data_IF_250196087597
#
_entry.id   IF_250196087597
#
_cell.length_a   1.000
_cell.length_b   1.000
_cell.length_c   1.000
_cell.angle_alpha   90.00
_cell.angle_beta   90.00
_cell.angle_gamma   90.00
#
_symmetry.space_group_name_H-M   'P 1'
#
loop_
_entity.id
_entity.type
_entity.pdbx_description
1 polymer ?
#
# COMPACT_ATOMS: atom_id res chain seq x y z
N UNK A 1 -1.18 7.35 -11.80
CA UNK A 1 -0.80 8.97 -10.91
C UNK A 1 -0.58 9.55 -11.68
N UNK A 2 -0.90 11.45 -11.48
CA UNK A 2 -0.62 12.25 -12.46
C UNK A 2 0.71 12.67 -12.60
N UNK A 3 1.38 13.07 -13.60
CA UNK A 3 2.48 13.86 -13.61
C UNK A 3 2.85 15.03 -12.73
N UNK A 4 1.84 15.67 -12.74
CA UNK A 4 1.93 16.73 -11.23
C UNK A 4 2.29 16.32 -9.44
N UNK A 5 1.48 14.98 -9.18
CA UNK A 5 1.79 14.53 -8.82
C UNK A 5 3.26 14.03 -7.99
N UNK A 6 4.09 13.13 -9.16
CA UNK A 6 5.17 13.13 -9.37
C UNK A 6 5.83 14.37 -8.84
N UNK A 7 5.90 14.78 -10.06
CA UNK A 7 7.05 16.36 -9.64
C UNK A 7 6.62 16.75 -8.78
N UNK A 8 5.22 17.17 -7.53
CA UNK A 8 5.16 17.39 -6.07
C UNK A 8 6.16 16.35 -5.57
N UNK A 9 5.82 15.02 -5.54
CA UNK A 9 6.78 14.12 -4.65
C UNK A 9 8.16 14.16 -4.87
N UNK A 10 8.74 14.62 -6.26
CA UNK A 10 10.04 15.14 -6.40
C UNK A 10 10.26 15.55 -5.69
N UNK A 11 9.98 17.27 -5.77
CA UNK A 11 10.32 18.12 -4.73
C UNK A 11 10.05 18.25 -3.68
N UNK A 12 8.89 17.24 -2.48
CA UNK A 12 8.84 16.77 -1.27
C UNK A 12 10.45 16.31 -0.81
N UNK A 13 11.08 15.23 -1.84
CA UNK A 13 12.11 14.11 -1.40
C UNK A 13 13.24 14.94 -1.51
N UNK A 14 13.52 15.96 -1.68
CA UNK A 14 15.08 17.02 -1.76
C UNK A 14 15.19 17.64 0.19
N UNK A 15 13.59 17.99 0.28
CA UNK A 15 13.97 17.87 2.22
C UNK A 15 13.43 17.59 2.57
N UNK A 16 12.32 16.42 3.14
CA UNK A 16 11.80 15.32 3.67
C UNK A 16 11.86 13.97 2.92
N UNK A 17 11.57 12.78 4.01
CA UNK A 17 11.17 12.03 3.48
C UNK A 17 9.71 11.95 3.23
N UNK A 18 9.27 11.28 2.47
CA UNK A 18 7.98 10.87 2.03
C UNK A 18 7.39 9.82 2.04
N UNK A 19 6.16 9.94 2.45
CA UNK A 19 5.19 8.32 2.33
C UNK A 19 3.76 9.00 1.65
N UNK A 20 3.66 7.76 0.36
CA UNK A 20 2.78 7.67 -0.48
C UNK A 20 2.11 6.86 -0.02
N UNK A 21 0.42 7.10 0.41
CA UNK A 21 -0.25 6.60 0.78
C UNK A 21 -1.66 6.40 -0.56
N UNK A 22 -1.87 4.61 -0.97
CA UNK A 22 -2.06 4.30 -2.45
C UNK A 22 -2.47 3.13 -2.33
N UNK A 23 -3.46 2.56 -3.82
CA UNK A 23 -3.51 1.48 -3.93
C UNK A 23 -3.47 1.06 -5.10
N UNK A 24 -3.31 -0.24 -5.27
CA UNK A 24 -2.66 -0.91 -7.24
C UNK A 24 -3.77 -1.68 -7.72
N UNK A 25 -4.90 -1.94 -6.54
CA UNK A 25 -6.49 -2.20 -7.13
C UNK A 25 -7.44 -1.87 -7.00
N UNK A 26 -8.44 -1.18 -7.58
CA UNK A 26 -9.83 -0.99 -7.60
C UNK A 26 -11.04 -2.27 -7.85
N UNK A 27 -11.45 -2.15 -6.86
CA UNK A 27 -13.26 -2.99 -7.30
C UNK A 27 -14.27 -1.74 -7.88
N UNK A 28 -14.06 -2.27 -9.09
CA UNK A 28 -15.16 -1.26 -9.85
C UNK A 28 -16.89 -2.57 -10.02
N UNK A 29 -17.91 -1.81 -10.56
CA UNK A 29 -18.73 -2.77 -11.07
C UNK A 29 -18.70 -3.94 -11.69
N UNK A 30 -17.88 -4.05 -12.28
CA UNK A 30 -17.47 -4.93 -14.06
C UNK A 30 -16.44 -6.05 -12.73
N UNK A 31 -16.40 -5.44 -11.72
CA UNK A 31 -14.98 -6.54 -11.04
C UNK A 31 -13.76 -5.65 -11.03
N UNK A 32 -12.59 -6.20 -11.04
CA UNK A 32 -11.03 -5.40 -10.30
C UNK A 32 -10.29 -4.82 -11.66
N UNK A 33 -9.95 -3.61 -11.24
CA UNK A 33 -9.20 -3.09 -12.04
C UNK A 33 -7.60 -2.81 -11.29
N UNK A 34 -6.82 -3.21 -12.08
CA UNK A 34 -5.51 -2.73 -11.64
C UNK A 34 -5.15 -1.40 -12.14
N UNK A 35 -4.84 -0.75 -11.61
CA UNK A 35 -4.36 1.24 -11.78
C UNK A 35 -2.48 0.96 -11.84
N UNK A 36 -2.26 1.45 -13.45
CA UNK A 36 -1.34 0.84 -14.18
C UNK A 36 -0.47 2.48 -14.22
N UNK A 37 0.90 1.77 -13.28
CA UNK A 37 1.82 2.86 -13.32
C UNK A 37 2.70 2.24 -14.21
N UNK A 38 2.89 3.25 -14.95
CA UNK A 38 4.43 3.10 -16.12
C UNK A 38 5.55 2.71 -15.56
N UNK A 39 6.51 2.14 -15.95
CA UNK A 39 8.02 2.01 -15.95
C UNK A 39 8.68 3.32 -15.31
N UNK A 40 8.48 4.15 -16.33
CA UNK A 40 9.01 5.55 -16.34
C UNK A 40 8.33 6.22 -14.81
N UNK A 41 7.04 6.22 -14.69
CA UNK A 41 7.05 6.68 -13.40
C UNK A 41 6.97 6.33 -12.17
N UNK A 42 6.96 4.98 -12.21
CA UNK A 42 7.55 4.10 -10.65
C UNK A 42 9.00 4.86 -10.91
N UNK A 43 9.88 4.81 -12.30
CA UNK A 43 11.41 5.05 -11.54
C UNK A 43 11.26 6.45 -11.43
N UNK A 44 10.68 7.23 -11.40
CA UNK A 44 10.64 8.92 -11.09
C UNK A 44 10.33 8.88 -9.15
N UNK A 45 9.27 8.16 -9.24
CA UNK A 45 9.02 7.98 -7.60
C UNK A 45 10.19 7.63 -7.02
N UNK A 46 11.42 7.10 -7.23
CA UNK A 46 12.83 6.64 -6.75
C UNK A 46 12.52 5.93 -5.27
N UNK A 47 11.42 5.13 -5.33
CA UNK A 47 10.96 4.44 -3.68
C UNK A 47 11.98 3.52 -3.44
N UNK A 48 12.27 3.59 -1.73
CA UNK A 48 13.17 2.98 -1.35
C UNK A 48 12.32 1.74 -0.44
N UNK A 49 11.05 1.80 -0.43
CA UNK A 49 10.40 0.86 -0.03
C UNK A 49 8.97 0.85 -0.53
N UNK A 50 8.04 -0.60 -0.65
CA UNK A 50 7.09 -0.89 -0.57
C UNK A 50 6.20 -1.58 0.32
N UNK A 51 5.34 -0.70 1.05
CA UNK A 51 4.55 -1.75 2.57
C UNK A 51 3.21 -1.80 2.14
N UNK A 52 3.01 -3.23 2.29
CA UNK A 52 1.51 -3.88 1.65
C UNK A 52 0.78 -3.64 3.26
N UNK A 53 -0.30 -3.55 3.77
CA UNK A 53 -0.84 -4.07 4.63
C UNK A 53 -1.95 -5.40 4.43
N UNK A 54 -1.62 -6.32 5.00
CA UNK A 54 -2.52 -7.83 4.81
C UNK A 54 -3.15 -7.96 6.10
N UNK A 55 -4.37 -8.62 5.84
CA UNK A 55 -5.03 -9.08 6.88
C UNK A 55 -5.48 -10.46 6.76
N UNK A 56 -5.94 -11.45 7.47
CA UNK A 56 -7.27 -12.48 7.39
C UNK A 56 -8.16 -11.58 6.96
N UNK A 57 -8.92 -13.02 5.62
CA UNK A 57 -10.05 -12.07 5.08
C UNK A 57 -11.47 -12.16 5.92
N UNK A 58 -11.33 -12.89 6.46
CA UNK A 58 -12.57 -12.73 7.70
C UNK A 58 -12.41 -11.86 8.61
N UNK A 59 -11.42 -11.30 8.91
CA UNK A 59 -11.21 -9.95 9.89
C UNK A 59 -10.74 -8.87 8.49
N UNK A 60 -10.84 -8.98 7.53
CA UNK A 60 -10.81 -7.63 6.38
C UNK A 60 -12.95 -7.54 6.64
N UNK A 61 -13.38 -8.47 6.55
CA UNK A 61 -15.15 -8.26 6.16
C UNK A 61 -15.36 -8.23 7.42
N UNK A 62 -15.08 -8.09 8.66
CA UNK A 62 -15.46 -7.69 9.92
C UNK A 62 -15.06 -5.95 9.91
N UNK A 63 -14.32 -5.89 9.78
CA UNK A 63 -13.58 -4.03 9.65
C UNK A 63 -14.42 -3.56 8.71
N UNK A 64 -14.56 -3.72 7.53
CA UNK A 64 -15.57 -3.20 6.48
C UNK A 64 -17.02 -3.39 7.05
N UNK A 65 -17.44 -4.05 7.55
CA UNK A 65 -19.01 -4.01 8.25
C UNK A 65 -18.93 -3.05 9.37
N UNK A 66 -17.55 -2.87 10.15
CA UNK A 66 -17.73 -2.06 11.19
C UNK A 66 -17.84 -0.53 10.84
N UNK A 67 -17.24 -0.48 9.40
CA UNK A 67 -16.64 1.15 8.71
C UNK A 67 -17.95 1.66 8.58
N UNK A 68 -18.60 2.67 8.53
CA UNK A 68 -19.42 3.33 8.67
C UNK A 68 -19.60 4.30 7.14
N UNK A 69 -17.69 3.64 6.33
CA UNK A 69 -18.35 4.97 4.72
C UNK A 69 -19.21 3.88 4.02
N UNK A 70 -19.86 3.20 4.35
CA UNK A 70 -20.92 2.13 2.83
C UNK A 70 -20.17 1.56 2.17
N UNK A 71 -18.68 0.99 2.81
CA UNK A 71 -18.17 -0.26 1.64
C UNK A 71 -18.80 -1.07 1.12
N UNK A 72 -18.65 -1.70 -0.18
CA UNK A 72 -19.59 -2.78 -0.44
C UNK A 72 -19.18 -4.30 0.01
N UNK A 73 -20.47 -5.12 -0.19
CA UNK A 73 -20.55 -6.34 0.59
C UNK A 73 -19.07 -6.89 -0.07
N UNK A 74 -18.67 -7.95 0.68
CA UNK A 74 -17.65 -8.92 -0.37
C UNK A 74 -17.38 -10.84 0.35
N UNK A 75 -17.56 -11.35 -0.44
CA UNK A 75 -17.86 -12.90 0.30
C UNK A 75 -15.67 -12.81 0.77
N UNK A 76 -15.67 -13.75 1.27
CA UNK A 76 -14.39 -14.24 2.12
C UNK A 76 -13.45 -14.33 0.88
N UNK A 77 -14.08 -15.44 0.14
CA UNK A 77 -13.20 -15.66 -1.38
C UNK A 77 -12.57 -14.80 -2.14
N UNK A 78 -13.48 -13.57 -2.32
CA UNK A 78 -13.78 -12.29 -3.32
C UNK A 78 -12.22 -11.46 -2.38
N UNK A 79 -12.28 -11.47 -0.47
CA UNK A 79 -11.07 -10.26 -0.08
C UNK A 79 -10.05 -11.53 -0.19
N UNK A 80 -10.07 -12.81 0.21
CA UNK A 80 -8.27 -13.40 -0.34
C UNK A 80 -8.27 -12.71 -1.24
N UNK A 81 -8.89 -13.10 -2.87
CA UNK A 81 -8.66 -12.87 -4.14
C UNK A 81 -7.99 -11.51 -4.19
N UNK A 82 -8.68 -10.39 -3.91
CA UNK A 82 -8.17 -8.97 -3.99
C UNK A 82 -7.07 -9.10 -3.21
N UNK A 83 -6.76 -9.03 -2.18
CA UNK A 83 -5.37 -8.92 -1.17
C UNK A 83 -4.54 -9.64 -1.30
N UNK A 84 -4.61 -10.85 -2.51
CA UNK A 84 -3.22 -11.67 -3.06
C UNK A 84 -3.13 -10.67 -4.45
N UNK A 85 -4.00 -10.16 -5.30
CA UNK A 85 -3.87 -9.51 -6.50
C UNK A 85 -3.52 -8.30 -6.28
N UNK A 86 -3.54 -7.47 -5.18
CA UNK A 86 -2.83 -6.43 -4.57
C UNK A 86 -1.69 -6.54 -3.65
N UNK A 87 -1.01 -7.71 -3.37
CA UNK A 87 0.19 -8.10 -2.61
C UNK A 87 1.34 -8.12 -3.64
N UNK A 88 0.60 -9.05 -5.10
CA UNK A 88 1.15 -9.21 -6.40
C UNK A 88 1.34 -8.08 -6.98
N UNK A 89 0.79 -7.27 -7.54
CA UNK A 89 1.07 -6.65 -8.14
C UNK A 89 1.90 -4.96 -7.20
N UNK A 90 2.03 -5.14 -5.97
CA UNK A 90 2.91 -4.68 -5.47
C UNK A 90 4.64 -4.84 -5.11
N UNK A 91 4.41 -6.48 -5.36
CA UNK A 91 5.52 -6.84 -5.35
C UNK A 91 6.34 -6.46 -6.49
N UNK A 92 5.29 -6.48 -7.96
CA UNK A 92 5.96 -6.47 -9.53
C UNK A 92 6.46 -4.80 -9.71
N UNK A 93 5.87 -4.15 -8.93
CA UNK A 93 6.34 -2.64 -8.58
C UNK A 93 7.60 -2.60 -7.77
N UNK A 94 7.74 -3.49 -7.08
CA UNK A 94 8.82 -3.40 -5.95
C UNK A 94 9.77 -3.67 -6.66
N UNK A 95 10.00 -5.03 -7.62
CA UNK A 95 10.89 -5.46 -8.49
C UNK A 95 10.90 -4.51 -9.48
N UNK A 96 10.64 -3.61 -10.11
CA UNK A 96 10.70 -3.04 -11.20
C UNK A 96 11.45 -1.77 -10.63
N UNK A 97 10.97 -1.54 -9.68
CA UNK A 97 11.65 -0.32 -8.61
C UNK A 97 12.79 -0.51 -7.97
N UNK A 98 12.92 -1.44 -7.78
CA UNK A 98 14.52 -2.18 -7.30
C UNK A 98 14.34 -1.83 -5.50
N UNK A 99 13.51 -1.70 -5.44
CA UNK A 99 13.18 -1.00 -3.86
C UNK A 99 12.72 -2.26 -2.95
N UNK A 100 12.82 -1.75 -1.82
CA UNK A 100 12.45 -2.92 -0.63
C UNK A 100 10.81 -3.44 -0.93
N UNK A 101 10.56 -4.65 -0.51
CA UNK A 101 9.06 -5.07 0.08
C UNK A 101 8.95 -5.98 1.49
N UNK A 102 7.68 -5.19 1.79
CA UNK A 102 7.68 -5.87 2.89
C UNK A 102 5.85 -5.60 3.03
N UNK A 103 5.38 -7.01 3.35
CA UNK A 103 3.87 -7.44 3.24
C UNK A 103 3.89 -7.54 5.12
N UNK A 104 2.64 -6.78 5.69
CA UNK A 104 2.78 -6.31 7.19
C UNK A 104 1.13 -6.91 7.54
N UNK A 105 1.13 -8.48 8.20
CA UNK A 105 0.03 -8.72 8.60
C UNK A 105 -0.65 -8.40 10.09
N UNK A 106 -1.74 -7.83 9.89
CA UNK A 106 -2.51 -6.97 10.94
C UNK A 106 -3.39 -7.80 11.30
N UNK A 107 -3.53 -8.66 11.02
CA UNK A 107 -4.70 -9.48 11.38
C UNK A 107 -5.26 -9.23 13.00
N UNK A 108 -3.91 -9.33 13.70
CA UNK A 108 -4.11 -9.11 15.20
C UNK A 108 -3.93 -8.17 15.85
N UNK A 109 -3.14 -7.15 15.19
CA UNK A 109 -2.44 -6.21 15.69
C UNK A 109 -3.65 -4.60 15.33
N UNK A 110 -3.52 -3.84 16.54
CA UNK A 110 -3.97 -2.15 16.79
C UNK A 110 -3.59 -1.58 15.93
N UNK A 111 -4.30 -0.29 15.78
CA UNK A 111 -3.60 0.77 15.22
C UNK A 111 -1.94 1.53 15.13
N UNK A 112 -1.94 1.44 17.18
CA UNK A 112 -0.97 1.82 17.01
C UNK A 112 0.22 0.76 16.72
N UNK A 113 -0.08 -0.92 17.05
CA UNK A 113 1.32 -1.91 16.77
C UNK A 113 1.46 -1.81 14.95
N UNK A 114 0.44 -1.48 14.55
CA UNK A 114 0.55 -1.34 12.96
C UNK A 114 1.64 -0.48 12.52
N UNK A 115 1.35 0.95 13.14
CA UNK A 115 2.23 2.06 13.18
C UNK A 115 3.48 1.59 13.38
N UNK A 116 3.91 1.23 14.66
CA UNK A 116 5.03 0.99 15.58
C UNK A 116 5.80 0.00 14.22
N UNK A 117 5.16 -1.27 13.80
CA UNK A 117 6.17 -2.03 12.88
C UNK A 117 6.60 -1.15 11.60
N UNK A 118 5.41 -0.41 11.15
CA UNK A 118 5.55 0.27 10.23
C UNK A 118 7.08 1.41 10.37
N UNK A 119 6.82 1.65 11.37
CA UNK A 119 7.92 2.78 12.00
C UNK A 119 9.20 2.12 11.94
N UNK A 120 9.42 0.94 12.39
CA UNK A 120 10.16 0.09 12.75
C UNK A 120 11.01 -0.28 11.63
N UNK A 121 10.12 -0.78 10.43
CA UNK A 121 11.15 -0.85 8.89
C UNK A 121 11.47 0.21 8.60
N UNK A 122 10.41 1.41 8.61
CA UNK A 122 11.28 2.52 8.16
C UNK A 122 12.08 3.35 8.71
N UNK A 123 12.81 2.97 10.13
CA UNK A 123 13.99 2.85 10.50
C UNK A 123 14.97 2.32 9.84
N UNK A 124 14.82 1.23 9.65
CA UNK A 124 15.98 0.32 9.13
C UNK A 124 16.22 0.45 7.86
N UNK A 125 15.50 1.04 6.59
CA UNK A 125 15.65 1.58 5.41
C UNK A 125 16.21 2.54 5.26
N UNK A 126 16.69 3.43 6.70
CA UNK A 126 17.15 4.62 6.95
C UNK A 126 16.28 5.80 6.59
N UNK A 127 15.05 5.73 6.70
CA UNK A 127 14.40 6.84 7.25
C UNK A 127 14.49 7.96 8.62
N UNK A 128 14.87 9.27 8.81
CA UNK A 128 14.66 9.98 9.91
C UNK A 128 13.19 9.98 10.28
N UNK A 129 12.50 9.46 11.13
CA UNK A 129 11.63 9.51 11.89
C UNK A 129 11.59 10.30 13.07
N UNK A 130 10.83 11.22 12.66
CA UNK A 130 10.87 12.13 14.41
C UNK A 130 9.38 11.87 14.79
N UNK A 131 9.76 11.25 16.16
CA UNK A 131 8.87 10.43 16.60
C UNK A 131 8.11 11.65 17.28
#
# INVERSE_FOLDING_TARGET
MDAKVVAKISDLRKTSDVIIDSHALTREEYGMRAIPFSAHRLSALQLDALLVLRCDPEVLLDRIAADRGGRREMSVELAREIQLLQESLCLSYAVLCGCHFYAIDTTTKTKAEVKSTALTILSKIGMNIIK
#
